data_IF_981765796978
#
_entry.id   IF_981765796978
#
_cell.length_a   1.000
_cell.length_b   1.000
_cell.length_c   1.000
_cell.angle_alpha   90.00
_cell.angle_beta   90.00
_cell.angle_gamma   90.00
#
_symmetry.space_group_name_H-M   'P 1'
#
loop_
_entity.id
_entity.type
_entity.pdbx_description
1 polymer ?
#
# COMPACT_ATOMS: atom_id res chain seq x y z
N UNK A 1 21.77 -19.20 -1.57
CA UNK A 1 21.01 -18.29 -1.57
C UNK A 1 19.47 -18.24 -1.90
N UNK A 2 18.75 -18.70 -0.54
CA UNK A 2 17.33 -19.09 -0.65
C UNK A 2 16.55 -18.00 -1.25
N UNK A 3 15.23 -18.66 -2.33
CA UNK A 3 14.46 -18.47 -3.35
C UNK A 3 12.79 -18.79 -3.03
N UNK A 4 12.28 -17.05 -3.19
CA UNK A 4 11.02 -17.11 -3.23
C UNK A 4 10.35 -16.34 -4.67
N UNK A 5 8.80 -16.86 -4.74
CA UNK A 5 8.28 -16.25 -5.73
C UNK A 5 7.21 -15.78 -4.91
N UNK A 6 6.74 -14.53 -5.11
CA UNK A 6 5.92 -13.86 -4.03
C UNK A 6 4.66 -12.91 -5.05
N UNK A 7 3.45 -13.43 -4.73
CA UNK A 7 2.33 -12.55 -5.63
C UNK A 7 1.82 -10.96 -4.75
N UNK A 8 2.42 -10.03 -5.42
CA UNK A 8 1.56 -8.58 -5.02
C UNK A 8 0.70 -8.32 -5.62
N UNK A 9 -0.41 -7.48 -5.81
CA UNK A 9 -1.13 -7.50 -6.35
C UNK A 9 -1.36 -8.36 -7.96
N UNK A 10 -1.08 -8.01 -8.84
CA UNK A 10 -1.10 -8.60 -10.17
C UNK A 10 0.25 -9.37 -10.49
N UNK A 11 1.17 -8.61 -9.65
CA UNK A 11 2.75 -8.64 -10.20
C UNK A 11 3.36 -9.92 -9.49
N UNK A 12 4.03 -10.11 -9.91
CA UNK A 12 5.32 -11.54 -9.32
C UNK A 12 6.36 -11.06 -8.88
N UNK A 13 7.06 -11.38 -7.74
CA UNK A 13 8.50 -10.60 -7.16
C UNK A 13 8.95 -11.92 -7.14
N UNK A 14 10.19 -12.17 -7.97
CA UNK A 14 11.35 -13.21 -7.24
C UNK A 14 12.74 -12.60 -5.80
N UNK A 15 12.66 -13.32 -5.16
CA UNK A 15 12.90 -12.71 -3.37
C UNK A 15 14.05 -13.80 -3.17
N UNK A 16 15.29 -13.55 -3.01
CA UNK A 16 16.62 -14.30 -2.54
C UNK A 16 16.81 -13.18 -1.56
N UNK A 17 17.26 -14.22 -0.75
CA UNK A 17 17.81 -13.65 1.08
C UNK A 17 18.12 -15.03 1.47
N UNK A 18 19.36 -14.84 2.59
CA UNK A 18 20.25 -15.35 2.94
C UNK A 18 19.81 -15.98 4.55
N UNK A 19 18.88 -15.17 5.06
CA UNK A 19 18.34 -14.88 6.21
C UNK A 19 17.00 -15.52 6.09
N UNK A 20 17.15 -16.73 7.59
CA UNK A 20 15.88 -17.46 7.65
C UNK A 20 14.94 -17.03 8.42
N UNK A 21 15.37 -15.65 9.02
CA UNK A 21 14.20 -14.69 9.42
C UNK A 21 13.51 -14.39 8.28
N UNK A 22 14.47 -13.15 7.83
CA UNK A 22 13.61 -12.57 7.17
C UNK A 22 12.53 -13.79 5.72
N UNK A 23 13.33 -14.85 5.50
CA UNK A 23 12.58 -15.65 4.63
C UNK A 23 11.07 -16.01 5.51
N UNK A 24 10.99 -16.23 6.50
CA UNK A 24 9.94 -16.82 7.48
C UNK A 24 9.04 -15.09 7.51
N UNK A 25 9.20 -14.42 6.92
CA UNK A 25 8.77 -12.66 7.60
C UNK A 25 8.17 -12.99 6.57
N UNK A 26 8.41 -13.59 4.87
CA UNK A 26 8.13 -13.43 3.60
C UNK A 26 6.45 -14.34 3.41
N UNK A 27 6.64 -15.43 4.05
CA UNK A 27 5.82 -16.66 4.46
C UNK A 27 4.42 -16.26 4.97
N UNK A 28 4.75 -15.17 6.00
CA UNK A 28 3.69 -14.77 7.16
C UNK A 28 2.91 -14.02 6.36
N UNK A 29 3.44 -12.91 5.26
CA UNK A 29 3.31 -11.59 4.96
C UNK A 29 2.22 -11.62 3.52
N UNK A 30 3.38 -12.56 2.65
CA UNK A 30 3.14 -12.16 1.33
C UNK A 30 1.95 -14.11 0.63
N UNK A 31 1.46 -13.93 0.06
CA UNK A 31 1.49 -15.20 -0.71
C UNK A 31 2.72 -15.62 -1.62
N UNK A 32 2.93 -16.34 -1.26
CA UNK A 32 4.16 -17.43 -1.77
C UNK A 32 3.55 -17.98 -3.09
N UNK A 33 3.94 -18.27 -4.65
CA UNK A 33 3.44 -19.07 -5.44
C UNK A 33 5.07 -19.76 -5.93
N UNK A 34 4.46 -21.00 -6.15
CA UNK A 34 5.59 -22.12 -6.88
C UNK A 34 5.37 -21.81 -8.57
N UNK A 35 6.37 -21.43 -9.08
CA UNK A 35 6.46 -21.57 -10.34
C UNK A 35 5.57 -20.35 -10.75
N UNK A 36 6.08 -19.44 -10.68
CA UNK A 36 5.28 -18.16 -12.14
C UNK A 36 6.04 -17.93 -13.02
N UNK A 37 5.29 -17.98 -13.62
CA UNK A 37 6.06 -18.03 -15.50
C UNK A 37 6.50 -16.88 -15.97
N UNK A 38 6.16 -15.58 -15.25
CA UNK A 38 7.24 -14.39 -15.60
C UNK A 38 7.39 -13.43 -13.82
N UNK A 39 8.42 -13.25 -13.84
CA UNK A 39 8.72 -11.93 -12.91
C UNK A 39 9.03 -10.91 -13.34
N UNK A 40 8.44 -9.72 -12.85
CA UNK A 40 7.87 -8.55 -12.71
C UNK A 40 9.34 -8.09 -12.32
N UNK A 41 9.60 -8.11 -10.91
CA UNK A 41 10.32 -7.70 -9.79
C UNK A 41 11.52 -8.87 -9.30
N UNK A 42 12.53 -7.98 -9.55
CA UNK A 42 13.60 -8.99 -9.16
C UNK A 42 14.46 -7.97 -7.48
N UNK A 43 14.78 -9.02 -6.77
CA UNK A 43 14.83 -8.08 -5.20
C UNK A 43 15.75 -9.06 -4.63
N UNK A 44 17.05 -8.71 -4.12
CA UNK A 44 18.10 -9.25 -3.76
C UNK A 44 18.10 -8.86 -2.11
N UNK A 45 18.28 -9.58 -0.97
CA UNK A 45 18.40 -9.44 0.51
C UNK A 45 19.03 -9.29 1.10
N UNK A 46 19.67 -8.67 1.86
CA UNK A 46 20.53 -8.52 2.80
C UNK A 46 20.50 -8.29 4.28
N UNK A 47 21.17 -8.30 5.36
CA UNK A 47 20.77 -8.16 6.66
C UNK A 47 21.75 -8.22 7.22
N UNK A 48 22.20 -6.74 8.37
CA UNK A 48 22.85 -6.18 9.10
C UNK A 48 23.48 -4.29 8.55
N UNK A 49 21.82 -4.18 7.81
CA UNK A 49 22.48 -2.75 8.04
C UNK A 49 21.72 -1.67 9.03
N UNK A 50 22.84 -0.54 8.86
CA UNK A 50 22.08 0.39 9.26
C UNK A 50 22.08 0.43 11.09
N UNK A 51 20.77 1.51 11.80
CA UNK A 51 20.78 1.58 12.70
C UNK A 51 19.64 1.10 12.87
N UNK A 52 19.18 1.11 14.39
CA UNK A 52 17.04 0.77 14.51
C UNK A 52 16.59 2.38 14.35
N UNK A 53 15.39 1.58 13.67
CA UNK A 53 14.52 2.45 13.15
C UNK A 53 14.39 3.85 14.06
N UNK A 54 14.17 5.53 13.50
CA UNK A 54 14.57 6.58 14.29
C UNK A 54 13.38 7.43 14.04
N UNK A 55 13.44 7.21 12.45
CA UNK A 55 12.29 8.45 12.01
C UNK A 55 11.76 7.92 10.66
N UNK A 56 10.73 8.75 10.25
CA UNK A 56 10.01 8.18 8.66
C UNK A 56 11.02 8.63 7.89
N UNK A 57 12.07 9.55 7.83
CA UNK A 57 12.89 10.46 6.77
C UNK A 57 13.32 9.34 5.91
N UNK A 58 12.90 9.82 4.36
CA UNK A 58 13.93 8.57 3.53
C UNK A 58 14.60 9.70 2.76
N UNK A 59 16.00 9.47 2.56
CA UNK A 59 17.00 10.11 1.52
C UNK A 59 16.48 9.51 0.04
N UNK A 60 16.53 10.16 -0.82
CA UNK A 60 16.47 10.09 -2.89
C UNK A 60 17.37 10.12 -3.17
N UNK A 61 18.58 9.51 -3.85
CA UNK A 61 19.51 10.09 -4.79
C UNK A 61 19.08 9.44 -6.00
N UNK A 62 19.21 10.22 -6.89
CA UNK A 62 19.26 9.56 -8.27
C UNK A 62 20.25 9.73 -8.62
N UNK A 63 20.76 8.03 -9.80
CA UNK A 63 22.00 7.74 -10.26
C UNK A 63 21.67 8.06 -11.68
N UNK A 64 22.85 7.61 -12.42
CA UNK A 64 22.79 7.50 -13.95
C UNK A 64 21.95 6.29 -14.22
N UNK A 65 22.07 4.91 -13.77
CA UNK A 65 21.57 3.99 -13.39
C UNK A 65 20.86 3.13 -12.00
N UNK A 66 20.53 4.17 -11.33
CA UNK A 66 19.86 3.13 -10.21
C UNK A 66 19.28 4.85 -9.30
N UNK A 67 17.94 4.62 -8.72
CA UNK A 67 17.36 4.92 -7.48
C UNK A 67 17.69 4.62 -6.33
N UNK A 68 18.37 5.48 -5.40
CA UNK A 68 18.48 4.72 -3.85
C UNK A 68 17.71 5.28 -3.26
N UNK A 69 17.03 4.55 -1.93
CA UNK A 69 16.31 4.88 -0.80
C UNK A 69 16.95 4.84 0.39
N UNK A 70 17.31 5.64 1.21
CA UNK A 70 17.82 5.23 1.89
C UNK A 70 17.36 5.77 3.38
N UNK A 71 16.92 5.36 4.46
CA UNK A 71 16.44 5.34 5.87
C UNK A 71 17.57 4.99 6.49
N UNK A 72 17.54 5.44 8.00
CA UNK A 72 18.61 4.90 8.79
C UNK A 72 18.66 3.22 9.20
N UNK A 73 17.80 2.89 8.84
CA UNK A 73 17.44 1.43 9.30
C UNK A 73 17.55 0.55 7.84
N UNK A 74 17.54 1.26 6.60
CA UNK A 74 17.78 0.74 5.21
C UNK A 74 18.10 0.93 4.00
N UNK A 75 18.38 0.46 2.99
CA UNK A 75 18.90 1.10 2.07
C UNK A 75 18.50 0.59 0.82
N UNK A 76 17.50 1.15 -0.68
CA UNK A 76 17.15 0.43 -1.56
C UNK A 76 18.28 0.58 -2.62
N UNK A 77 18.33 0.15 -3.32
CA UNK A 77 19.52 0.63 -4.75
C UNK A 77 18.42 -0.29 -6.06
N UNK A 78 17.72 0.65 -6.20
CA UNK A 78 17.02 0.42 -7.56
C UNK A 78 17.27 0.15 -9.15
N UNK A 79 17.43 -0.38 -9.92
CA UNK A 79 16.80 -0.28 -11.29
C UNK A 79 16.17 1.31 -11.72
N UNK A 80 16.69 2.07 -12.94
CA UNK A 80 15.38 3.21 -13.07
C UNK A 80 13.79 2.63 -13.18
N UNK A 81 13.70 1.88 -13.71
CA UNK A 81 12.54 0.95 -13.61
C UNK A 81 11.74 0.35 -13.02
N UNK A 82 12.74 0.31 -11.47
CA UNK A 82 12.17 -0.67 -10.62
C UNK A 82 12.39 -2.03 -10.81
N UNK A 83 12.34 -2.44 -11.88
CA UNK A 83 12.48 -4.36 -12.17
C UNK A 83 13.64 -5.28 -11.30
N UNK A 84 14.03 -4.45 -10.65
CA UNK A 84 15.50 -5.01 -9.95
C UNK A 84 15.58 -4.34 -8.86
N UNK A 85 15.83 -4.58 -7.63
CA UNK A 85 16.65 -3.65 -6.98
C UNK A 85 17.46 -4.89 -5.13
N UNK A 86 18.94 -3.93 -5.27
CA UNK A 86 19.03 -4.70 -3.96
C UNK A 86 18.34 -3.92 -2.80
N UNK A 87 18.16 -4.92 -1.54
CA UNK A 87 17.47 -4.21 -0.48
C UNK A 87 18.57 -4.77 0.98
N UNK A 88 19.06 -3.38 1.48
CA UNK A 88 19.76 -3.78 2.39
C UNK A 88 18.68 -3.40 4.28
N UNK A 89 18.63 -4.26 5.05
CA UNK A 89 18.07 -4.14 6.22
C UNK A 89 18.10 -4.21 7.35
N UNK A 90 17.86 -3.57 8.17
CA UNK A 90 18.10 -4.08 9.78
C UNK A 90 17.48 -4.92 10.24
N UNK A 91 16.21 -4.92 10.14
CA UNK A 91 15.23 -5.66 10.87
C UNK A 91 14.14 -6.13 10.08
N UNK A 92 12.85 -6.63 10.25
CA UNK A 92 11.90 -6.92 9.71
C UNK A 92 10.75 -5.56 9.71
N UNK A 93 10.77 -4.84 10.41
CA UNK A 93 9.95 -3.48 10.26
C UNK A 93 10.37 -2.59 9.30
N UNK A 94 12.33 -2.51 9.22
CA UNK A 94 12.58 -1.98 7.94
C UNK A 94 12.81 -2.84 7.05
N UNK A 95 12.87 -4.25 6.44
CA UNK A 95 12.03 -4.80 5.41
C UNK A 95 10.52 -4.30 5.02
N UNK A 96 9.64 -4.10 5.51
CA UNK A 96 8.09 -4.34 5.21
C UNK A 96 7.92 -2.65 4.70
N UNK A 97 8.79 -1.57 5.66
CA UNK A 97 8.62 -0.42 4.47
C UNK A 97 9.71 -0.35 3.69
N UNK A 98 10.79 -0.81 3.58
CA UNK A 98 11.62 -0.95 2.03
C UNK A 98 10.59 -1.36 1.10
N UNK A 99 9.71 -2.23 1.18
CA UNK A 99 9.45 -3.25 0.52
C UNK A 99 8.45 -2.72 -0.36
N UNK A 100 7.34 -1.85 0.81
CA UNK A 100 6.69 -0.90 0.58
C UNK A 100 6.79 0.42 -0.37
N UNK A 101 8.06 1.00 -0.37
CA UNK A 101 9.00 2.03 -0.92
C UNK A 101 8.97 1.50 -2.51
N UNK A 102 9.94 0.46 -2.04
CA UNK A 102 9.92 -0.10 -3.78
C UNK A 102 8.83 -0.74 -4.64
N UNK A 103 7.68 -1.42 -4.01
CA UNK A 103 6.86 -1.51 -4.68
C UNK A 103 5.59 -0.32 -5.25
N UNK A 104 5.46 0.75 -4.21
CA UNK A 104 4.99 2.05 -4.65
C UNK A 104 5.68 2.71 -5.50
N UNK A 105 6.98 2.88 -5.85
CA UNK A 105 7.74 2.98 -6.69
C UNK A 105 7.45 2.71 -7.95
N UNK A 106 7.74 1.37 -8.30
CA UNK A 106 7.63 0.37 -9.12
C UNK A 106 5.95 0.95 -9.84
N UNK A 107 5.13 0.67 -9.41
CA UNK A 107 3.42 0.67 -10.03
C UNK A 107 3.34 1.94 -10.29
N UNK A 108 3.95 3.17 -9.53
CA UNK A 108 4.15 4.32 -10.12
C UNK A 108 4.54 4.66 -11.76
N UNK A 109 6.14 3.81 -11.70
CA UNK A 109 6.63 4.07 -12.73
C UNK A 109 6.16 3.46 -13.90
N UNK A 110 5.45 2.17 -13.39
CA UNK A 110 4.96 1.52 -14.42
C UNK A 110 3.17 2.07 -15.04
N UNK A 111 3.02 3.33 -14.55
CA UNK A 111 1.71 3.68 -14.46
C UNK A 111 0.56 2.62 -14.01
N UNK A 112 0.52 1.40 -13.31
CA UNK A 112 -0.70 0.73 -12.79
C UNK A 112 -1.23 1.13 -11.88
N UNK A 113 -1.07 1.71 -10.65
CA UNK A 113 -1.75 1.58 -9.61
C UNK A 113 -1.03 2.72 -8.34
N UNK A 114 -1.83 2.71 -7.42
CA UNK A 114 -1.50 3.69 -6.04
C UNK A 114 -0.96 2.69 -5.14
N UNK A 115 -0.28 2.76 -4.36
CA UNK A 115 -0.13 2.22 -2.92
C UNK A 115 -0.59 3.79 -1.32
N UNK A 116 -2.09 3.61 -1.03
CA UNK A 116 -2.96 4.38 -0.59
C UNK A 116 -2.75 4.22 0.95
N UNK A 117 -2.36 5.32 1.97
CA UNK A 117 -2.39 5.03 3.31
C UNK A 117 -3.60 4.43 4.26
N UNK A 118 -3.74 3.41 4.11
CA UNK A 118 -5.30 3.39 4.97
C UNK A 118 -5.50 1.54 5.02
N UNK A 119 -6.54 1.54 5.55
CA UNK A 119 -7.10 0.07 5.90
C UNK A 119 -8.42 0.01 4.59
N UNK A 120 -8.88 -1.27 4.38
CA UNK A 120 -9.73 -1.41 3.38
C UNK A 120 -10.49 -2.89 4.17
N UNK A 121 -12.27 -2.77 3.51
CA UNK A 121 -12.93 -3.60 3.81
C UNK A 121 -14.13 -3.76 2.96
N UNK A 122 -14.12 -4.99 2.57
CA UNK A 122 -15.09 -5.98 2.09
C UNK A 122 -16.70 -6.09 2.29
N UNK A 123 -17.61 -5.20 1.44
CA UNK A 123 -18.98 -5.22 2.19
C UNK A 123 -19.66 -5.43 0.77
N UNK A 124 -20.57 -7.21 0.18
CA UNK A 124 -21.17 -7.56 -0.67
C UNK A 124 -20.22 -7.57 -2.03
N UNK A 125 -19.04 -7.54 -1.51
CA UNK A 125 -18.26 -7.94 -3.07
C UNK A 125 -17.44 -6.67 -3.24
N UNK A 126 -17.90 -5.76 -2.54
CA UNK A 126 -17.60 -4.47 -2.94
C UNK A 126 -16.05 -3.78 -2.15
N UNK A 127 -15.24 -3.40 -2.10
CA UNK A 127 -14.21 -2.33 -1.22
C UNK A 127 -14.48 -1.36 -1.16
N UNK A 128 -14.38 -0.98 0.44
CA UNK A 128 -14.27 0.28 1.13
C UNK A 128 -12.85 0.84 1.35
N UNK A 129 -12.74 1.95 1.09
CA UNK A 129 -11.41 2.70 1.73
C UNK A 129 -11.56 3.50 3.01
N UNK A 130 -11.01 3.05 4.33
CA UNK A 130 -10.79 4.26 5.46
C UNK A 130 -9.30 4.88 5.32
N UNK A 131 -9.32 6.08 5.18
CA UNK A 131 -8.29 7.24 5.01
C UNK A 131 -7.88 8.20 5.95
N UNK A 132 -6.91 8.70 6.37
CA UNK A 132 -6.91 9.95 7.23
C UNK A 132 -5.48 10.26 7.76
N UNK A 133 -5.75 11.25 8.43
CA UNK A 133 -4.28 11.12 9.16
C UNK A 133 -4.08 10.45 10.33
N UNK A 134 -2.68 10.33 10.80
CA UNK A 134 -2.26 9.38 11.60
C UNK A 134 -3.04 9.86 12.94
N UNK A 135 -3.72 8.82 13.78
CA UNK A 135 -4.84 8.71 14.50
C UNK A 135 -6.07 9.10 14.08
N UNK A 136 -5.93 9.19 13.11
CA UNK A 136 -7.90 9.52 12.58
C UNK A 136 -8.87 8.49 12.56
N UNK A 137 -8.56 7.14 13.19
CA UNK A 137 -8.85 5.79 13.46
C UNK A 137 -8.89 4.75 12.28
N UNK A 138 -8.27 4.68 11.55
CA UNK A 138 -8.22 3.50 10.39
C UNK A 138 -8.03 2.40 10.71
N UNK A 139 -7.35 1.78 11.33
CA UNK A 139 -7.33 0.85 12.27
C UNK A 139 -8.69 0.22 13.19
N UNK A 140 -8.93 1.62 13.85
CA UNK A 140 -10.35 1.37 14.69
C UNK A 140 -11.57 1.12 13.68
N UNK A 141 -11.87 1.83 12.08
CA UNK A 141 -12.59 1.26 10.99
C UNK A 141 -12.43 -0.14 10.62
N UNK A 142 -11.33 -0.33 10.50
CA UNK A 142 -10.91 -1.72 10.31
C UNK A 142 -11.26 -2.79 11.13
N UNK A 143 -11.05 -2.95 12.39
CA UNK A 143 -11.81 -3.32 13.92
C UNK A 143 -12.87 -3.72 13.74
N UNK A 144 -13.95 -2.52 13.69
CA UNK A 144 -15.25 -1.89 13.66
C UNK A 144 -15.96 -2.80 12.35
N UNK A 145 -15.11 -2.89 11.26
CA UNK A 145 -15.33 -3.33 10.49
C UNK A 145 -16.44 -5.30 10.36
N UNK A 146 -15.62 -6.20 11.42
CA UNK A 146 -15.96 -7.30 11.65
C UNK A 146 -17.67 -7.31 11.47
N UNK A 147 -18.02 -8.30 10.88
CA UNK A 147 -17.02 -9.48 10.04
C UNK A 147 -17.04 -9.67 8.70
N UNK A 148 -16.60 -8.33 7.97
CA UNK A 148 -16.21 -8.11 7.12
C UNK A 148 -14.62 -8.19 6.62
N UNK A 149 -14.50 -8.92 5.30
CA UNK A 149 -12.80 -9.19 4.66
C UNK A 149 -12.20 -7.99 4.47
N UNK A 150 -10.99 -8.19 5.86
CA UNK A 150 -10.16 -6.75 5.99
C UNK A 150 -8.92 -7.05 4.01
N UNK A 151 -9.01 -6.19 3.30
CA UNK A 151 -7.78 -6.28 2.47
C UNK A 151 -6.48 -5.44 2.54
N UNK A 152 -6.31 -4.68 3.23
CA UNK A 152 -5.50 -3.87 3.94
C UNK A 152 -5.74 -2.78 5.52
N UNK A 153 -4.76 -3.27 6.27
CA UNK A 153 -5.25 -2.36 7.73
C UNK A 153 -3.51 -1.23 7.45
N UNK A 154 -3.30 -1.02 6.85
CA UNK A 154 -1.78 0.19 6.37
C UNK A 154 -2.12 0.58 5.35
N UNK A 155 -1.80 -0.31 4.33
CA UNK A 155 -1.27 0.10 3.02
C UNK A 155 -2.24 -0.69 1.60
N UNK A 156 -3.54 -0.15 1.38
CA UNK A 156 -4.01 -0.64 0.08
C UNK A 156 -3.37 -0.20 -1.07
N UNK A 157 -3.33 -1.48 -2.25
CA UNK A 157 -2.66 -1.93 -3.21
C UNK A 157 -3.88 -1.14 -3.99
N UNK A 158 -4.25 -0.08 -4.96
CA UNK A 158 -4.38 0.46 -5.76
C UNK A 158 -4.65 0.14 -7.05
N UNK A 159 -5.43 -0.80 -7.85
CA UNK A 159 -4.70 -0.63 -9.35
C UNK A 159 -5.93 0.50 -9.84
N UNK A 160 -5.26 1.35 -10.75
CA UNK A 160 -6.34 2.05 -11.65
C UNK A 160 -6.10 1.90 -13.05
N UNK A 161 -7.52 2.07 -13.86
CA UNK A 161 -7.21 1.93 -15.13
C UNK A 161 -8.41 2.80 -15.43
N UNK A 162 -8.70 3.45 -16.66
CA UNK A 162 -10.16 4.08 -17.27
C UNK A 162 -11.06 3.94 -16.70
N UNK A 163 -11.29 2.75 -16.85
CA UNK A 163 -12.70 2.00 -16.43
C UNK A 163 -12.72 1.44 -15.60
N UNK A 164 -11.93 1.09 -14.21
CA UNK A 164 -12.34 0.16 -13.58
C UNK A 164 -10.73 0.74 -12.23
N UNK A 165 -11.50 0.53 -10.89
CA UNK A 165 -10.43 0.83 -9.88
C UNK A 165 -10.59 -0.65 -8.79
N UNK A 166 -9.46 -1.03 -8.58
CA UNK A 166 -9.65 -2.54 -8.32
C UNK A 166 -8.60 -2.17 -7.12
N UNK A 167 -9.43 -2.85 -6.36
CA UNK A 167 -8.47 -3.37 -4.49
C UNK A 167 -7.91 -5.00 -4.16
N UNK A 168 -6.36 -4.59 -4.43
CA UNK A 168 -6.15 -6.59 -3.84
C UNK A 168 -5.66 -6.15 -2.18
N UNK A 169 -5.85 -7.86 -1.77
CA UNK A 169 -5.00 -8.22 -0.48
C UNK A 169 -3.82 -7.81 -0.50
N UNK A 170 -3.29 -7.14 0.59
CA UNK A 170 -2.24 -6.07 0.76
C UNK A 170 -1.31 -7.25 1.42
N UNK A 171 0.17 -7.40 0.99
CA UNK A 171 0.86 -7.81 2.65
C UNK A 171 1.68 -7.16 3.12
N UNK A 172 1.32 -5.50 3.11
CA UNK A 172 1.57 -4.67 4.25
C UNK A 172 0.79 -4.50 5.33
N UNK A 173 0.83 -5.05 5.87
CA UNK A 173 -0.06 -5.04 7.54
C UNK A 173 0.36 -4.75 8.33
N UNK A 174 -0.06 -4.33 9.22
CA UNK A 174 0.48 -3.72 11.08
C UNK A 174 0.08 -4.98 11.72
N UNK A 175 -1.43 -4.97 12.16
CA UNK A 175 -1.45 -5.48 13.17
C UNK A 175 -2.73 -7.11 12.86
N UNK A 176 -3.41 -6.60 12.04
CA UNK A 176 -4.72 -7.07 11.63
C UNK A 176 -4.79 -8.53 10.53
N UNK A 177 -5.21 -9.84 11.02
CA UNK A 177 -4.95 -10.90 9.86
C UNK A 177 -6.29 -10.51 9.06
N UNK A 178 -6.20 -10.92 7.99
CA UNK A 178 -7.50 -10.91 7.22
C UNK A 178 -8.38 -12.71 7.16
N UNK A 179 -9.49 -12.96 7.65
CA UNK A 179 -10.20 -14.04 7.81
C UNK A 179 -10.95 -14.02 6.62
N UNK A 180 -10.64 -13.72 5.85
CA UNK A 180 -11.33 -13.58 4.28
C UNK A 180 -10.37 -14.43 2.95
N UNK A 181 -10.53 -15.02 1.48
CA UNK A 181 -9.86 -15.53 1.04
C UNK A 181 -8.68 -14.67 -0.03
N UNK A 182 -8.62 -13.01 0.61
CA UNK A 182 -7.83 -12.25 0.12
C UNK A 182 -8.12 -12.17 -1.54
N UNK A 183 -9.35 -12.06 -1.82
CA UNK A 183 -9.73 -11.78 -3.31
C UNK A 183 -9.93 -10.18 -3.76
N UNK A 184 -9.68 -9.73 -4.68
CA UNK A 184 -9.64 -8.68 -5.21
C UNK A 184 -10.77 -8.03 -5.39
N UNK A 185 -11.18 -6.95 -5.08
CA UNK A 185 -12.48 -6.44 -5.61
C UNK A 185 -12.72 -5.00 -5.71
N UNK A 186 -13.88 -4.82 -6.64
CA UNK A 186 -13.78 -3.39 -7.15
C UNK A 186 -13.96 -2.20 -6.12
N UNK A 187 -12.98 -1.22 -6.63
CA UNK A 187 -13.48 0.06 -5.09
C UNK A 187 -15.02 0.88 -5.14
N UNK A 188 -15.54 0.81 -4.66
CA UNK A 188 -16.98 1.30 -4.14
C UNK A 188 -16.99 2.80 -3.31
N UNK A 189 -15.68 2.76 -3.04
CA UNK A 189 -15.40 4.45 -2.21
C UNK A 189 -14.65 4.25 -1.56
N UNK A 190 -13.99 5.86 -1.25
CA UNK A 190 -13.26 6.44 0.10
C UNK A 190 -13.80 7.11 0.97
N UNK A 191 -13.56 6.52 2.07
CA UNK A 191 -13.54 7.31 3.42
C UNK A 191 -12.68 7.98 3.73
N UNK A 192 -12.62 9.44 4.02
CA UNK A 192 -11.71 10.39 4.64
C UNK A 192 -12.49 10.42 6.36
N UNK A 193 -11.65 9.58 7.03
CA UNK A 193 -12.32 10.13 8.57
C UNK A 193 -12.01 11.03 9.59
N UNK A 194 -13.13 11.34 10.22
CA UNK A 194 -12.88 12.25 11.38
C UNK A 194 -14.04 11.58 12.67
N UNK A 195 -13.22 11.78 13.82
CA UNK A 195 -13.60 10.82 14.92
C UNK A 195 -15.24 11.73 15.46
N UNK A 196 -16.21 11.19 15.21
CA UNK A 196 -17.36 11.88 16.35
C UNK A 196 -18.09 11.32 17.28
N UNK A 197 -19.08 12.09 17.62
CA UNK A 197 -20.00 11.40 18.23
C UNK A 197 -21.19 10.81 17.64
N UNK A 198 -21.34 11.13 16.61
CA UNK A 198 -22.22 11.04 15.49
C UNK A 198 -21.75 10.11 13.90
N UNK A 199 -22.77 9.36 13.49
CA UNK A 199 -22.10 8.74 11.79
C UNK A 199 -22.75 10.34 11.24
N UNK A 200 -21.83 10.57 10.04
CA UNK A 200 -22.32 11.50 8.93
C UNK A 200 -21.01 11.26 7.67
N UNK A 201 -22.15 11.43 6.49
CA UNK A 201 -20.61 11.12 5.37
C UNK A 201 -21.23 11.82 4.76
N UNK A 202 -20.59 12.53 3.82
CA UNK A 202 -20.68 13.65 3.04
C UNK A 202 -19.69 13.33 2.07
N UNK A 203 -20.39 13.35 0.46
CA UNK A 203 -19.31 13.50 -0.24
C UNK A 203 -18.92 14.63 -1.19
N UNK A 204 -17.34 14.55 -1.06
CA UNK A 204 -16.49 15.30 -1.30
C UNK A 204 -16.18 16.38 -3.17
N UNK A 205 -16.54 17.03 -3.57
CA UNK A 205 -16.38 17.36 -4.72
C UNK A 205 -14.93 16.82 -5.14
N UNK A 206 -14.95 16.10 -7.02
CA UNK A 206 -13.46 15.91 -7.00
C UNK A 206 -12.32 16.72 -6.75
N UNK A 207 -12.51 17.70 -6.89
CA UNK A 207 -11.12 18.41 -6.49
C UNK A 207 -10.71 18.36 -5.06
N UNK A 208 -11.76 18.88 -4.13
CA UNK A 208 -11.28 18.34 -2.83
C UNK A 208 -10.50 17.83 -2.41
N UNK A 209 -11.71 16.18 -2.85
CA UNK A 209 -11.22 14.90 -2.75
C UNK A 209 -9.80 14.62 -3.55
N UNK A 210 -9.50 15.41 -4.50
CA UNK A 210 -8.10 14.81 -4.94
C UNK A 210 -7.20 15.68 -4.25
N UNK A 211 -6.97 16.70 -3.47
CA UNK A 211 -6.15 17.38 -2.36
C UNK A 211 -5.91 16.36 -1.24
N UNK A 212 -7.32 16.10 -0.54
CA UNK A 212 -6.98 14.95 0.73
C UNK A 212 -6.54 13.98 0.59
N UNK A 213 -6.17 13.34 -0.83
CA UNK A 213 -5.28 12.27 -1.09
C UNK A 213 -4.08 12.19 -1.20
N UNK A 214 -3.55 13.77 -1.97
CA UNK A 214 -2.62 13.50 -2.01
C UNK A 214 -1.40 13.14 -1.54
N UNK A 215 -1.38 13.61 -0.02
CA UNK A 215 -0.68 13.08 1.60
C UNK A 215 -1.17 11.96 1.91
N UNK A 216 -1.64 10.90 1.09
CA UNK A 216 -2.20 9.77 1.97
C UNK A 216 -1.44 8.24 1.05
N UNK A 217 -1.15 9.45 -0.39
CA UNK A 217 -0.35 8.24 -1.30
C UNK A 217 1.19 8.19 -0.69
N UNK A 218 1.86 6.40 -0.51
CA UNK A 218 2.79 6.44 -0.21
C UNK A 218 4.33 6.47 -1.72
N UNK A 219 4.57 7.99 -1.75
CA UNK A 219 5.03 7.79 -2.53
C UNK A 219 6.50 9.49 -2.29
N UNK A 220 7.51 8.89 -2.49
CA UNK A 220 8.74 9.47 -2.01
C UNK A 220 9.35 10.54 -3.56
N UNK A 221 8.51 11.76 -3.02
CA UNK A 221 8.88 12.35 -4.34
C UNK A 221 10.19 12.79 -5.05
N UNK A 222 10.87 12.10 -6.20
CA UNK A 222 11.82 12.02 -6.42
C UNK A 222 12.34 12.85 -8.38
N UNK A 223 11.03 12.43 -8.67
CA UNK A 223 11.15 12.25 -9.85
C UNK A 223 9.68 13.86 -10.52
N UNK A 224 9.89 14.14 -11.35
CA UNK A 224 8.94 15.33 -11.79
C UNK A 224 7.53 14.26 -13.13
N UNK A 225 8.29 13.51 -13.48
CA UNK A 225 7.26 13.22 -14.37
C UNK A 225 6.92 11.93 -13.99
N UNK A 226 7.02 10.97 -12.67
CA UNK A 226 6.90 10.07 -11.88
C UNK A 226 5.64 10.93 -10.91
N UNK A 227 5.95 11.78 -10.38
CA UNK A 227 4.90 13.18 -9.32
C UNK A 227 3.52 12.64 -10.59
N UNK A 228 3.81 13.38 -11.66
CA UNK A 228 2.79 13.54 -12.88
C UNK A 228 1.52 12.48 -13.16
N UNK A 229 2.50 11.31 -12.97
CA UNK A 229 1.80 10.36 -12.99
C UNK A 229 1.04 9.66 -11.86
N UNK A 230 1.29 10.05 -10.50
CA UNK A 230 0.85 10.13 -9.41
C UNK A 230 -0.50 11.19 -9.43
N UNK A 231 -0.26 12.27 -9.76
CA UNK A 231 -1.49 12.82 -9.82
C UNK A 231 -2.38 12.82 -10.65
N UNK A 232 -2.26 11.75 -11.76
CA UNK A 232 -2.88 11.69 -13.30
C UNK A 232 -3.37 10.11 -12.32
N UNK A 233 -3.29 9.59 -11.98
CA UNK A 233 -3.54 7.89 -11.46
C UNK A 233 -4.71 8.38 -10.33
N UNK A 234 -4.19 9.57 -9.38
CA UNK A 234 -5.68 10.14 -8.69
C UNK A 234 -6.35 11.00 -9.19
N UNK A 235 -6.03 11.54 -10.03
CA UNK A 235 -7.42 12.32 -10.87
C UNK A 235 -8.49 11.72 -11.43
N UNK A 236 -7.76 10.11 -12.05
CA UNK A 236 -8.69 8.93 -12.58
C UNK A 236 -9.41 8.43 -11.16
N UNK A 237 -8.77 7.80 -10.51
CA UNK A 237 -9.42 7.64 -9.25
C UNK A 237 -10.55 8.09 -8.40
N UNK A 238 -10.45 9.78 -8.31
CA UNK A 238 -11.39 10.29 -7.88
C UNK A 238 -12.80 11.02 -9.48
N UNK A 239 -12.18 10.63 -10.29
CA UNK A 239 -13.17 10.66 -10.85
C UNK A 239 -14.18 8.88 -10.98
N UNK A 240 -13.74 8.10 -11.05
CA UNK A 240 -14.43 7.28 -11.08
C UNK A 240 -15.14 6.62 -9.49
N UNK A 241 -14.35 6.96 -8.72
CA UNK A 241 -14.50 6.50 -7.26
C UNK A 241 -15.16 7.46 -6.30
N UNK A 242 -16.26 7.51 -5.89
CA UNK A 242 -16.67 8.73 -5.20
C UNK A 242 -15.88 8.51 -3.62
N UNK A 243 -15.50 10.10 -2.93
CA UNK A 243 -14.75 10.10 -1.64
C UNK A 243 -15.89 11.04 -0.96
N UNK A 244 -15.63 10.61 0.38
CA UNK A 244 -16.66 11.30 1.29
C UNK A 244 -15.67 11.10 2.74
N UNK A 245 -15.95 12.55 3.55
CA UNK A 245 -15.79 12.62 4.68
C UNK A 245 -17.14 12.29 5.46
N UNK A 246 -16.71 10.62 6.62
CA UNK A 246 -16.78 10.53 7.26
C UNK A 246 -16.74 10.21 8.63
N UNK A 247 -17.53 11.06 9.15
CA UNK A 247 -17.92 11.42 10.79
C UNK A 247 -18.24 9.79 11.73
N UNK A 248 -17.38 9.27 12.28
CA UNK A 248 -18.08 7.94 12.58
C UNK A 248 -17.93 8.12 14.33
N UNK A 249 -18.67 7.28 14.61
CA UNK A 249 -18.83 6.99 16.35
C UNK A 249 -17.79 5.98 16.10
N UNK A 250 -17.30 5.29 17.80
CA UNK A 250 -16.84 4.06 17.98
C UNK A 250 -17.55 2.90 18.07
N UNK A 251 -18.15 2.84 17.38
CA UNK A 251 -19.53 1.19 17.25
C UNK A 251 -19.25 0.99 15.49
N UNK A 252 -19.94 -0.24 14.67
CA UNK A 252 -19.84 -0.48 13.54
C UNK A 252 -21.09 0.23 12.57
N UNK A 253 -21.83 1.03 12.89
CA UNK A 253 -22.88 1.51 12.36
C UNK A 253 -22.64 2.68 11.75
N UNK A 254 -21.45 2.60 11.23
CA UNK A 254 -21.33 3.50 10.40
C UNK A 254 -21.46 3.00 9.09
N UNK A 255 -21.96 1.65 8.80
CA UNK A 255 -21.80 0.80 7.80
C UNK A 255 -23.44 0.51 7.22
N UNK A 256 -24.04 0.86 8.04
CA UNK A 256 -25.65 2.30 7.78
C UNK A 256 -25.41 2.98 6.62
N UNK A 257 -24.64 3.68 6.51
CA UNK A 257 -24.39 5.12 5.67
C UNK A 257 -23.34 4.18 4.45
N UNK A 258 -22.80 3.19 4.72
CA UNK A 258 -22.14 3.02 3.55
C UNK A 258 -22.25 1.49 2.65
N UNK A 259 -23.16 0.71 3.30
CA UNK A 259 -24.40 -0.39 2.62
C UNK A 259 -25.36 0.49 1.71
#
# INVERSE_FOLDING_TARGET
>A
MKELQLQIGDHSARVSCTSLNLMNFFKRQFTVKENAAQVDLNITIHEGYGNPFTNYEVRVLKGIKTVNFQRADYLIEASLDYKSAIVYVHDELALKHALMNLYSSYIVYHNWGLLIHSSCAVETGKAHIFSGHSGAGKSTAASLSEPRELLSDEASIVKITSDNVTIFDSPFRSELNSEGNGQAAPLASIQLLHQSIQNKREQLKKTDALINLVDKVFYWAHSPEESKKVMGLLKTLVSNVPVYELYFKKDNTFWELIS
#
